data_IF_839502257677
#
_entry.id   IF_839502257677
#
_cell.length_a   1.000
_cell.length_b   1.000
_cell.length_c   1.000
_cell.angle_alpha   90.00
_cell.angle_beta   90.00
_cell.angle_gamma   90.00
#
_symmetry.space_group_name_H-M   'P 1'
#
loop_
_entity.id
_entity.type
_entity.pdbx_description
1 polymer ?
#
# COMPACT_ATOMS: atom_id res chain seq x y z
N UNK A 1 29.63 16.42 24.17
CA UNK A 1 29.22 17.06 22.96
C UNK A 1 27.67 16.70 23.43
N UNK A 2 26.99 18.36 25.01
CA UNK A 2 25.51 18.31 24.54
C UNK A 2 24.77 18.09 23.28
N UNK A 3 23.63 18.08 23.29
CA UNK A 3 22.88 17.86 21.98
C UNK A 3 22.07 19.19 22.06
N UNK A 4 22.48 19.68 20.84
CA UNK A 4 21.25 20.65 20.53
C UNK A 4 19.94 20.54 20.87
N UNK A 5 19.13 22.11 21.15
CA UNK A 5 17.61 21.54 20.94
C UNK A 5 16.86 21.42 19.49
N UNK A 6 17.36 21.12 18.48
CA UNK A 6 16.82 20.76 17.42
C UNK A 6 17.08 19.79 17.32
N UNK A 7 18.28 18.69 17.60
CA UNK A 7 17.94 17.35 18.05
C UNK A 7 17.37 16.91 19.06
N UNK A 8 17.20 17.36 20.39
CA UNK A 8 16.16 17.24 21.46
C UNK A 8 14.95 16.73 20.85
N UNK A 9 14.48 18.30 19.72
CA UNK A 9 13.19 18.15 19.03
C UNK A 9 12.62 16.76 18.03
N UNK A 10 14.14 16.58 17.39
CA UNK A 10 13.94 15.56 16.43
C UNK A 10 14.07 13.85 17.31
N UNK A 11 14.60 13.89 18.33
CA UNK A 11 14.26 12.56 19.52
C UNK A 11 12.98 12.71 19.75
N UNK A 12 12.52 14.01 20.72
CA UNK A 12 11.02 13.77 21.12
C UNK A 12 10.06 13.59 19.69
N UNK A 13 10.48 13.76 18.63
CA UNK A 13 9.30 13.45 17.59
C UNK A 13 9.28 12.00 16.81
N UNK A 14 10.40 11.60 17.13
CA UNK A 14 10.52 10.01 16.76
C UNK A 14 10.37 9.06 18.10
N UNK A 15 10.20 9.48 19.46
CA UNK A 15 9.76 9.14 20.31
C UNK A 15 7.86 8.67 20.47
N UNK A 16 7.87 10.04 20.05
CA UNK A 16 6.12 10.21 19.82
C UNK A 16 5.26 9.88 18.56
N UNK A 17 5.91 9.55 17.59
CA UNK A 17 5.82 8.99 16.67
C UNK A 17 5.71 7.47 16.92
N UNK A 18 7.05 6.96 17.78
CA UNK A 18 7.01 5.43 18.38
C UNK A 18 5.91 5.43 18.87
N UNK A 19 5.50 6.28 19.45
CA UNK A 19 4.35 5.99 20.68
C UNK A 19 2.94 6.23 20.10
N UNK A 20 2.96 6.44 19.00
CA UNK A 20 1.59 6.30 18.02
C UNK A 20 1.09 4.87 17.08
N UNK A 21 2.54 4.47 16.80
CA UNK A 21 2.46 3.29 17.02
C UNK A 21 2.05 1.72 17.59
N UNK A 22 1.95 1.91 18.95
CA UNK A 22 1.94 1.08 19.91
C UNK A 22 0.38 1.34 20.67
N UNK A 23 -0.48 1.96 20.17
CA UNK A 23 -1.69 2.09 20.62
C UNK A 23 -3.02 0.78 20.16
N UNK A 24 -2.90 0.83 18.89
CA UNK A 24 -3.47 -0.62 18.29
C UNK A 24 -3.33 -1.65 19.02
N UNK A 25 -4.04 -2.96 18.76
CA UNK A 25 -3.57 -4.25 19.18
C UNK A 25 -2.61 -4.78 18.15
N UNK A 26 -1.32 -4.14 18.57
CA UNK A 26 -0.49 -4.16 17.42
C UNK A 26 0.92 -4.89 17.62
N UNK A 27 0.96 -5.93 18.83
CA UNK A 27 1.87 -6.87 19.16
C UNK A 27 2.42 -7.79 18.33
N UNK A 28 1.80 -8.57 18.10
CA UNK A 28 2.06 -9.51 16.44
C UNK A 28 2.45 -8.91 15.63
N UNK A 29 1.39 -7.82 14.78
CA UNK A 29 1.51 -7.13 13.82
C UNK A 29 2.52 -6.38 13.22
N UNK A 30 3.08 -5.52 14.30
CA UNK A 30 4.16 -4.92 13.99
C UNK A 30 5.49 -5.92 13.81
N UNK A 31 5.92 -6.91 14.26
CA UNK A 31 6.76 -7.77 14.07
C UNK A 31 7.03 -8.13 12.81
N UNK A 32 5.77 -8.87 11.97
CA UNK A 32 5.61 -8.41 10.63
C UNK A 32 5.57 -7.59 9.95
N UNK A 33 5.52 -6.49 10.19
CA UNK A 33 5.39 -5.11 9.60
C UNK A 33 6.66 -4.35 9.29
N UNK A 34 7.89 -5.56 8.81
CA UNK A 34 8.75 -4.75 8.65
C UNK A 34 8.80 -3.92 7.34
N UNK A 35 9.77 -2.91 7.25
CA UNK A 35 10.17 -1.98 5.73
C UNK A 35 10.68 -2.82 4.80
N UNK A 36 11.19 -4.25 5.08
CA UNK A 36 11.02 -5.13 3.61
C UNK A 36 9.78 -5.69 3.00
N UNK A 37 8.87 -6.03 4.11
CA UNK A 37 7.17 -6.38 3.43
C UNK A 37 6.59 -5.36 2.65
N UNK A 38 6.44 -4.06 3.86
CA UNK A 38 5.98 -2.75 3.46
C UNK A 38 6.51 -2.68 1.52
N UNK A 39 7.79 -2.82 1.51
CA UNK A 39 8.57 -2.35 -0.16
C UNK A 39 8.05 -3.35 -0.67
N UNK A 40 7.99 -5.10 -0.52
CA UNK A 40 7.40 -6.16 -1.05
C UNK A 40 5.92 -5.65 -1.13
N UNK A 41 5.11 -5.49 -0.56
CA UNK A 41 3.59 -5.18 -1.08
C UNK A 41 3.34 -4.23 -1.58
N UNK A 42 3.63 -2.86 -1.44
CA UNK A 42 3.77 -1.84 -2.76
C UNK A 42 4.20 -1.93 -4.20
N UNK A 43 5.41 -2.72 -4.26
CA UNK A 43 5.67 -3.34 -5.76
C UNK A 43 4.93 -4.68 -5.86
N UNK A 44 4.19 -5.16 -5.24
CA UNK A 44 3.18 -6.00 -5.52
C UNK A 44 2.10 -5.64 -6.56
N UNK A 45 2.03 -4.28 -5.85
CA UNK A 45 0.75 -3.40 -6.86
C UNK A 45 1.32 -3.23 -7.94
N UNK A 46 2.57 -2.36 -8.57
CA UNK A 46 2.97 -1.98 -9.14
C UNK A 46 3.10 -2.98 -10.52
N UNK A 47 3.54 -5.14 -10.27
CA UNK A 47 3.37 -5.72 -11.29
C UNK A 47 3.12 -5.41 -12.73
N UNK A 48 1.66 -5.08 -12.50
CA UNK A 48 1.01 -5.46 -13.69
C UNK A 48 1.01 -3.85 -14.80
N UNK A 49 1.84 -2.79 -14.05
CA UNK A 49 2.39 -1.92 -14.86
C UNK A 49 3.35 -2.40 -16.17
N UNK A 50 3.83 -3.38 -15.69
CA UNK A 50 4.69 -3.50 -16.76
C UNK A 50 4.43 -4.70 -17.87
N UNK A 51 3.44 -5.38 -17.72
CA UNK A 51 2.63 -6.40 -18.79
C UNK A 51 1.51 -5.75 -19.48
N UNK A 52 0.68 -4.84 -19.07
CA UNK A 52 -0.14 -4.09 -19.72
C UNK A 52 -0.55 -2.63 -19.06
N UNK A 53 0.62 -1.78 -19.78
CA UNK A 53 0.23 -0.26 -19.66
C UNK A 53 -0.46 0.33 -20.60
N UNK A 54 -1.25 -0.05 -21.60
CA UNK A 54 -2.90 0.66 -21.89
C UNK A 54 -3.79 0.21 -21.35
N UNK A 55 -3.90 -0.47 -20.26
CA UNK A 55 -4.93 -1.17 -19.62
C UNK A 55 -4.97 -0.22 -18.07
N UNK A 56 -3.80 -0.46 -17.70
CA UNK A 56 -3.30 0.70 -16.15
C UNK A 56 -4.11 2.20 -16.30
N UNK A 57 -4.30 2.71 -15.08
CA UNK A 57 -3.74 4.21 -14.59
C UNK A 57 -2.66 4.27 -14.51
N UNK A 58 -2.32 5.91 -14.69
CA UNK A 58 -0.89 6.38 -14.64
C UNK A 58 -0.21 6.24 -13.56
N UNK A 59 0.91 5.54 -13.55
CA UNK A 59 1.74 5.53 -12.42
C UNK A 59 2.35 6.93 -12.22
N UNK A 60 2.91 7.26 -10.70
CA UNK A 60 3.06 8.63 -10.24
C UNK A 60 4.14 8.58 -9.32
N UNK A 61 3.66 7.88 -8.23
CA UNK A 61 4.66 7.47 -7.30
C UNK A 61 4.51 6.08 -6.19
N UNK A 62 5.17 5.68 -5.19
CA UNK A 62 5.36 4.98 -4.54
C UNK A 62 6.09 5.08 -3.07
N UNK A 63 5.46 5.18 -2.15
CA UNK A 63 5.64 5.10 -0.86
C UNK A 63 5.83 4.04 0.13
N UNK A 64 7.07 3.64 0.41
CA UNK A 64 6.91 2.40 0.94
C UNK A 64 7.53 2.75 2.50
N UNK A 65 7.01 4.24 2.97
CA UNK A 65 7.35 4.70 4.65
C UNK A 65 6.45 5.36 5.02
N UNK A 66 5.54 4.64 6.11
CA UNK A 66 4.48 5.56 6.80
C UNK A 66 4.68 7.00 6.50
N UNK A 67 3.59 7.86 6.18
CA UNK A 67 3.68 9.11 6.22
C UNK A 67 3.13 9.11 7.51
N UNK A 68 3.03 10.38 8.49
CA UNK A 68 2.40 10.37 9.81
C UNK A 68 1.40 11.06 8.94
N UNK A 69 0.41 11.17 8.28
CA UNK A 69 -0.23 11.83 7.84
C UNK A 69 -1.60 10.91 7.28
N UNK A 70 -1.80 10.08 6.96
CA UNK A 70 -2.93 8.87 6.71
C UNK A 70 -2.70 7.77 7.62
N UNK A 71 -2.49 7.40 8.25
CA UNK A 71 -2.34 5.75 8.69
C UNK A 71 -1.77 4.58 8.13
N UNK A 72 -1.37 4.91 6.94
CA UNK A 72 -0.71 3.59 5.77
C UNK A 72 0.82 3.44 6.28
N UNK A 73 1.21 2.56 5.80
CA UNK A 73 2.46 2.14 6.11
C UNK A 73 2.92 2.08 4.87
N UNK A 74 2.28 2.12 3.76
CA UNK A 74 3.08 2.72 2.25
C UNK A 74 1.51 3.30 1.42
N UNK A 75 2.14 3.80 0.42
CA UNK A 75 0.82 3.65 -0.72
C UNK A 75 1.79 3.95 -2.12
N UNK A 76 0.77 3.19 -3.07
CA UNK A 76 0.51 3.41 -4.27
C UNK A 76 0.02 4.21 -4.57
N UNK A 77 0.51 5.35 -5.58
CA UNK A 77 -0.78 6.74 -6.18
C UNK A 77 -0.87 6.63 -7.65
N UNK A 78 -1.44 6.47 -8.15
CA UNK A 78 -1.98 6.68 -9.78
C UNK A 78 -2.74 7.86 -10.26
N UNK A 79 -2.68 8.62 -11.06
CA UNK A 79 -3.50 8.93 -11.84
C UNK A 79 -4.64 8.32 -12.17
N UNK A 80 -5.68 8.72 -11.96
CA UNK A 80 -6.77 8.56 -12.57
C UNK A 80 -7.72 8.87 -14.12
N UNK A 81 -7.93 8.56 -14.96
CA UNK A 81 -7.59 8.77 -16.58
C UNK A 81 -9.14 9.74 -16.28
N UNK A 82 -9.18 10.86 -17.27
CA UNK A 82 -10.45 11.30 -17.37
C UNK A 82 -11.77 10.90 -18.21
N UNK A 83 -11.76 9.38 -17.86
CA UNK A 83 -13.10 8.47 -18.91
C UNK A 83 -13.45 8.03 -17.62
N UNK A 84 -14.81 8.06 -18.09
CA UNK A 84 -16.03 7.21 -16.83
C UNK A 84 -16.39 6.01 -17.40
N UNK A 85 -15.94 5.18 -18.16
CA UNK A 85 -16.45 3.97 -19.33
C UNK A 85 -15.08 3.03 -19.44
N UNK A 86 -15.14 2.43 -18.52
CA UNK A 86 -13.96 1.31 -18.87
C UNK A 86 -14.19 -0.10 -19.71
N UNK A 87 -13.08 -0.48 -20.38
CA UNK A 87 -13.23 -1.58 -20.64
C UNK A 87 -13.35 -3.05 -19.86
N UNK A 88 -13.49 -3.86 -20.38
CA UNK A 88 -13.39 -5.40 -19.30
C UNK A 88 -12.17 -5.52 -19.05
N UNK A 89 -11.03 -5.31 -20.04
CA UNK A 89 -9.35 -5.24 -20.11
C UNK A 89 -8.90 -4.35 -19.15
N UNK A 90 -9.58 -3.19 -18.68
CA UNK A 90 -9.00 -2.22 -17.64
C UNK A 90 -9.65 -2.14 -16.41
N UNK A 91 -10.47 -2.73 -16.11
CA UNK A 91 -11.28 -3.50 -14.77
C UNK A 91 -10.38 -4.62 -14.59
N UNK A 92 -10.11 -5.17 -14.86
CA UNK A 92 -9.31 -6.42 -14.88
C UNK A 92 -7.97 -6.30 -14.06
N UNK A 93 -7.39 -5.14 -15.07
CA UNK A 93 -5.90 -4.54 -14.51
C UNK A 93 -6.32 -3.57 -13.19
N UNK A 94 -7.18 -2.88 -12.95
CA UNK A 94 -7.36 -2.28 -11.94
C UNK A 94 -7.61 -3.67 -10.98
N UNK A 95 -8.62 -4.19 -10.73
CA UNK A 95 -8.57 -5.62 -10.24
C UNK A 95 -7.32 -6.81 -9.74
N UNK A 96 -6.16 -6.48 -10.63
CA UNK A 96 -5.32 -7.44 -10.77
C UNK A 96 -3.61 -6.46 -9.47
N UNK A 97 -4.06 -5.07 -10.23
CA UNK A 97 -3.61 -4.01 -9.35
C UNK A 97 -3.84 -3.97 -7.46
N UNK A 98 -5.22 -3.93 -7.57
CA UNK A 98 -5.47 -3.69 -6.13
C UNK A 98 -5.22 -5.10 -5.27
N UNK A 99 -5.55 -6.13 -6.03
CA UNK A 99 -4.60 -7.37 -5.48
C UNK A 99 -3.12 -7.83 -5.30
N UNK A 100 -2.66 -6.96 -6.06
CA UNK A 100 -0.81 -7.19 -6.17
C UNK A 100 -0.21 -7.33 -5.07
N UNK A 101 -0.79 -6.34 -3.96
CA UNK A 101 0.09 -6.15 -2.71
C UNK A 101 -0.15 -7.55 -2.00
N UNK A 102 -1.21 -7.99 -1.82
CA UNK A 102 -2.14 -9.36 -0.73
C UNK A 102 -1.11 -10.26 -1.93
N UNK A 103 -0.80 -10.40 -2.77
CA UNK A 103 -0.14 -11.81 -3.54
C UNK A 103 1.37 -11.54 -3.71
N UNK A 104 2.01 -10.30 -3.34
CA UNK A 104 3.01 -10.55 -3.39
C UNK A 104 3.65 -10.86 -1.74
N UNK A 105 2.50 -10.64 -0.98
CA UNK A 105 3.03 -10.64 0.81
C UNK A 105 2.64 -12.82 0.58
N UNK A 106 2.20 -12.98 -0.03
CA UNK A 106 1.33 -14.41 0.09
C UNK A 106 2.24 -15.46 -0.36
N UNK A 107 2.82 -14.70 -1.25
CA UNK A 107 4.25 -15.53 -2.20
C UNK A 107 5.56 -15.68 -1.63
N UNK A 108 5.70 -14.17 -0.92
CA UNK A 108 6.87 -14.52 0.10
C UNK A 108 7.20 -14.41 1.02
N UNK A 109 5.81 -14.81 2.04
CA UNK A 109 5.85 -14.45 3.42
C UNK A 109 4.83 -15.48 3.83
N UNK A 110 4.20 -16.44 2.87
CA UNK A 110 3.22 -17.07 3.24
C UNK A 110 2.34 -16.81 3.79
N UNK A 111 1.95 -15.89 4.28
CA UNK A 111 0.83 -15.24 4.86
C UNK A 111 0.63 -13.50 4.80
N UNK A 112 -0.45 -12.85 4.76
CA UNK A 112 -0.64 -11.33 4.53
C UNK A 112 -1.37 -11.02 5.55
N UNK A 113 -0.67 -9.60 6.06
CA UNK A 113 -0.98 -8.83 6.54
C UNK A 113 -0.77 -7.39 6.84
N UNK A 114 -0.82 -7.28 5.40
CA UNK A 114 -1.03 -5.95 4.61
C UNK A 114 -2.83 -5.42 4.97
N UNK A 115 -3.19 -4.35 5.18
CA UNK A 115 -4.37 -3.69 5.31
C UNK A 115 -5.43 -4.03 4.86
N UNK A 116 -6.82 -4.21 5.83
CA UNK A 116 -8.02 -3.90 4.61
C UNK A 116 -8.53 -3.03 3.83
N UNK A 117 -8.05 -2.05 3.21
CA UNK A 117 -7.81 -1.21 2.77
C UNK A 117 -8.07 -1.49 1.51
N UNK A 118 -7.06 -2.76 1.43
CA UNK A 118 -7.12 -3.36 -0.14
C UNK A 118 -8.43 -3.79 -0.43
N UNK A 119 -9.18 -4.67 0.70
CA UNK A 119 -10.10 -5.22 0.82
C UNK A 119 -11.13 -4.60 0.09
N UNK A 120 -11.66 -3.46 0.13
CA UNK A 120 -12.69 -2.72 -0.05
C UNK A 120 -13.29 -2.45 -1.73
N UNK A 121 -12.04 -1.98 -2.54
CA UNK A 121 -12.47 -1.97 -3.62
C UNK A 121 -12.33 -3.19 -4.50
N UNK A 122 -11.52 -4.37 -4.45
CA UNK A 122 -11.64 -5.13 -5.69
C UNK A 122 -12.59 -6.01 -5.32
N UNK A 123 -13.70 -6.46 -4.43
CA UNK A 123 -14.93 -7.15 -4.64
C UNK A 123 -15.66 -6.04 -5.09
N UNK A 124 -16.16 -4.93 -5.30
CA UNK A 124 -16.76 -4.42 -6.30
C UNK A 124 -15.91 -4.45 -7.91
N UNK A 125 -14.87 -4.40 -8.25
CA UNK A 125 -14.63 -4.70 -9.21
C UNK A 125 -14.73 -5.98 -9.73
N UNK A 126 -14.55 -6.98 -9.35
CA UNK A 126 -14.69 -8.67 -9.33
C UNK A 126 -16.43 -8.73 -9.89
N UNK A 127 -17.19 -8.08 -9.08
CA UNK A 127 -18.76 -8.42 -9.91
C UNK A 127 -18.67 -7.82 -10.84
N UNK A 128 -17.91 -6.60 -11.43
CA UNK A 128 -18.11 -5.83 -12.63
C UNK A 128 -17.71 -6.67 -13.92
N UNK A 129 -16.46 -7.66 -13.34
CA UNK A 129 -15.02 -8.36 -14.56
C UNK A 129 -15.92 -9.57 -14.88
N UNK A 130 -16.05 -10.41 -13.56
CA UNK A 130 -16.69 -11.86 -13.67
C UNK A 130 -17.95 -12.18 -13.71
N UNK A 131 -19.04 -10.82 -13.44
CA UNK A 131 -20.51 -11.24 -13.11
C UNK A 131 -20.86 -10.83 -14.16
N UNK A 132 -21.86 -10.83 -15.62
CA UNK A 132 -22.45 -9.88 -16.02
C UNK A 132 -23.94 -10.56 -16.38
#
# INVERSE_FOLDING_TARGET
MEPTNRQLGQWKRRDEEAALFHSIDEGERLDDLTTGRVCLHEVGHLKFFWEDVDCVDEFRKITAAAGPRDGSAGAVHYQPPAQHKYTRAQLKAKLQLSLGGRAAEEVFFTRCVGDDFDSVEWPELATKVFWK
#
